data_IF_968714075339
#
_entry.id   IF_968714075339
#
_cell.length_a   1.000
_cell.length_b   1.000
_cell.length_c   1.000
_cell.angle_alpha   90.00
_cell.angle_beta   90.00
_cell.angle_gamma   90.00
#
_symmetry.space_group_name_H-M   'P 1'
#
loop_
_entity.id
_entity.type
_entity.pdbx_description
1 polymer ?
#
# COMPACT_ATOMS: atom_id res chain seq x y z
N UNK A 1 -15.10 17.16 -11.37
CA UNK A 1 -14.21 17.69 -11.22
C UNK A 1 -12.93 16.99 -11.66
N UNK A 2 -11.67 17.19 -13.37
CA UNK A 2 -10.72 16.20 -13.44
C UNK A 2 -9.59 16.89 -12.46
N UNK A 3 -9.21 15.58 -11.60
CA UNK A 3 -8.10 16.24 -10.93
C UNK A 3 -6.75 15.92 -11.95
N UNK A 4 -6.51 16.69 -12.00
CA UNK A 4 -4.87 16.81 -13.07
C UNK A 4 -4.33 16.53 -12.08
N UNK A 5 -3.10 15.37 -12.17
CA UNK A 5 -1.80 15.00 -11.30
C UNK A 5 -1.12 15.36 -12.40
N UNK A 6 -0.20 16.09 -11.53
CA UNK A 6 1.39 16.83 -12.14
C UNK A 6 2.27 15.52 -11.96
N UNK A 7 2.60 14.76 -13.48
CA UNK A 7 3.23 13.51 -13.40
C UNK A 7 4.81 14.29 -13.39
N UNK A 8 5.10 15.42 -13.75
CA UNK A 8 6.36 16.33 -13.78
C UNK A 8 7.30 16.44 -12.66
N UNK A 9 6.22 17.08 -11.38
CA UNK A 9 7.18 17.92 -10.24
C UNK A 9 7.70 17.00 -9.65
N UNK A 10 8.73 17.05 -9.94
CA UNK A 10 10.15 16.43 -8.76
C UNK A 10 9.91 16.63 -7.50
N UNK A 11 9.57 15.39 -6.70
CA UNK A 11 9.23 15.65 -5.14
C UNK A 11 10.94 15.33 -4.90
N UNK A 12 11.84 16.11 -4.11
CA UNK A 12 13.27 16.04 -3.34
C UNK A 12 12.68 15.04 -2.23
N UNK A 13 13.08 14.02 -2.11
CA UNK A 13 13.16 12.75 -1.12
C UNK A 13 14.31 12.69 -0.45
N UNK A 14 15.49 13.85 -0.66
CA UNK A 14 16.90 13.51 0.14
C UNK A 14 16.75 14.30 1.45
N UNK A 15 17.26 13.75 2.52
CA UNK A 15 16.69 14.31 3.84
C UNK A 15 15.42 14.05 4.54
N UNK A 16 15.30 13.27 4.04
CA UNK A 16 13.40 12.75 4.18
C UNK A 16 14.09 10.87 4.83
N UNK A 17 13.98 10.37 5.53
CA UNK A 17 13.74 8.87 6.22
C UNK A 17 13.41 8.14 5.25
N UNK A 18 13.18 8.58 4.05
CA UNK A 18 12.78 7.72 2.27
C UNK A 18 14.27 6.40 2.45
N UNK A 19 13.95 5.82 2.67
CA UNK A 19 15.29 4.31 2.12
C UNK A 19 15.67 4.12 0.74
N UNK A 20 14.99 4.33 0.12
CA UNK A 20 15.01 4.31 -1.17
C UNK A 20 16.21 5.76 -1.18
N UNK A 21 16.10 6.71 -0.81
CA UNK A 21 17.40 7.47 -0.80
C UNK A 21 18.27 7.95 -0.10
N UNK A 22 18.07 7.01 0.97
CA UNK A 22 19.31 6.83 2.10
C UNK A 22 20.44 6.18 1.76
N UNK A 23 20.13 5.24 0.63
CA UNK A 23 21.49 4.15 0.22
C UNK A 23 22.64 4.35 -0.11
N UNK A 24 22.32 5.16 -0.85
CA UNK A 24 23.11 5.22 -2.15
C UNK A 24 23.80 6.94 -2.04
N UNK A 25 24.98 7.11 -2.36
CA UNK A 25 25.27 8.52 -2.63
C UNK A 25 24.37 9.23 -3.78
N UNK A 26 24.37 10.78 -3.22
CA UNK A 26 23.99 11.35 -4.21
C UNK A 26 23.80 12.01 -5.47
N UNK A 27 24.63 11.54 -6.07
CA UNK A 27 24.78 11.23 -7.47
C UNK A 27 24.51 10.18 -8.12
N UNK A 28 23.56 9.04 -7.62
CA UNK A 28 23.13 8.12 -7.72
C UNK A 28 22.16 8.28 -7.77
N UNK A 29 21.29 7.48 -9.11
CA UNK A 29 20.21 7.77 -8.99
C UNK A 29 19.24 6.22 -8.86
N UNK A 30 18.41 5.94 -7.27
CA UNK A 30 18.01 5.38 -7.24
C UNK A 30 17.22 4.55 -8.06
N UNK A 31 16.95 3.22 -8.47
CA UNK A 31 16.01 2.73 -8.81
C UNK A 31 16.08 1.13 -8.36
N UNK A 32 16.49 0.67 -7.72
CA UNK A 32 16.54 -0.62 -6.86
C UNK A 32 15.49 -0.94 -5.79
N UNK A 33 14.22 -0.01 -5.71
CA UNK A 33 13.00 -0.14 -4.71
C UNK A 33 12.07 0.14 -5.52
N UNK A 34 10.99 -0.64 -5.73
CA UNK A 34 9.31 -0.23 -6.27
C UNK A 34 8.80 0.88 -5.20
N UNK A 35 9.20 2.17 -4.71
CA UNK A 35 8.67 2.91 -4.14
C UNK A 35 8.65 4.39 -5.08
N UNK A 36 7.14 4.72 -5.18
CA UNK A 36 6.74 5.51 -6.15
C UNK A 36 7.38 7.00 -5.64
N UNK A 37 7.78 7.76 -6.85
CA UNK A 37 8.04 9.61 -6.46
C UNK A 37 7.24 10.39 -6.94
N UNK A 38 5.42 9.31 -6.79
CA UNK A 38 4.61 10.60 -7.22
C UNK A 38 4.07 10.91 -5.79
N UNK A 39 3.25 12.40 -5.68
CA UNK A 39 2.53 12.06 -4.91
C UNK A 39 1.36 11.60 -4.87
N UNK A 40 1.06 11.37 -3.37
CA UNK A 40 -0.56 10.88 -3.57
C UNK A 40 -1.72 11.47 -4.09
N UNK A 41 -2.23 10.80 -4.67
CA UNK A 41 -3.65 11.85 -5.28
C UNK A 41 -4.38 13.03 -3.91
N UNK A 42 -4.73 14.05 -4.09
CA UNK A 42 -5.06 14.82 -3.14
C UNK A 42 -6.15 14.47 -2.39
N UNK A 43 -7.19 13.65 -2.67
CA UNK A 43 -8.24 13.16 -1.93
C UNK A 43 -7.52 12.05 -0.80
N UNK A 44 -6.85 11.30 -1.36
CA UNK A 44 -6.32 10.21 -0.22
C UNK A 44 -5.20 11.24 0.93
N UNK A 45 -4.59 12.50 0.45
CA UNK A 45 -3.81 13.21 1.23
C UNK A 45 -4.94 13.93 2.09
N UNK A 46 -6.30 14.57 1.70
CA UNK A 46 -7.11 14.92 2.73
C UNK A 46 -7.48 14.16 3.73
N UNK A 47 -8.07 12.55 2.78
CA UNK A 47 -8.85 11.78 4.19
C UNK A 47 -7.72 11.40 5.54
N UNK A 48 -6.33 10.94 5.22
CA UNK A 48 -5.65 10.86 6.15
C UNK A 48 -4.96 12.52 7.08
N UNK A 49 -5.19 13.52 6.50
CA UNK A 49 -4.97 14.62 6.82
C UNK A 49 -6.36 14.67 7.96
N UNK A 50 -7.69 14.80 7.83
CA UNK A 50 -8.82 14.27 8.61
C UNK A 50 -8.68 13.55 9.27
N UNK A 51 -8.02 12.39 9.30
CA UNK A 51 -7.69 11.47 10.29
C UNK A 51 -6.64 11.71 11.07
N UNK A 52 -5.79 12.21 10.77
CA UNK A 52 -4.72 12.61 12.06
C UNK A 52 -5.30 14.28 12.90
N UNK A 53 -6.11 14.56 12.02
CA UNK A 53 -6.76 15.69 12.94
C UNK A 53 -7.52 15.65 14.20
N UNK A 54 -8.30 14.14 13.54
CA UNK A 54 -9.29 13.33 14.88
C UNK A 54 -8.45 13.35 16.12
N UNK A 55 -7.34 12.77 15.78
CA UNK A 55 -6.53 12.80 17.67
C UNK A 55 -6.89 11.68 17.95
N UNK A 56 -7.74 11.12 18.03
CA UNK A 56 -7.95 9.99 18.78
C UNK A 56 -7.68 8.44 17.82
N UNK A 57 -6.54 7.55 18.49
CA UNK A 57 -6.77 6.28 17.52
C UNK A 57 -6.73 4.99 18.45
N UNK A 58 -7.33 4.71 18.37
CA UNK A 58 -8.12 3.49 18.76
C UNK A 58 -7.90 2.02 18.09
N UNK A 59 -8.72 1.39 18.55
CA UNK A 59 -8.78 -0.09 18.06
C UNK A 59 -10.16 0.15 16.89
N UNK A 60 -9.23 0.35 15.42
CA UNK A 60 -10.32 0.26 14.51
C UNK A 60 -10.48 -0.71 13.47
N UNK A 61 -11.93 -1.31 13.27
CA UNK A 61 -12.15 -2.64 12.71
C UNK A 61 -12.05 -2.41 11.18
N UNK A 62 -11.52 -3.47 10.54
CA UNK A 62 -11.28 -3.96 8.99
C UNK A 62 -12.89 -3.13 8.71
N UNK A 63 -13.57 -1.98 8.14
CA UNK A 63 -14.88 -1.85 7.63
C UNK A 63 -15.32 -2.61 6.27
N UNK A 64 -16.52 -2.72 5.93
CA UNK A 64 -17.09 -3.55 5.09
C UNK A 64 -16.90 -2.88 3.96
N UNK A 65 -16.79 -1.56 4.20
CA UNK A 65 -16.04 -0.68 2.82
C UNK A 65 -15.19 -0.91 2.39
N UNK A 66 -13.89 -1.08 2.87
CA UNK A 66 -12.70 -1.08 2.78
C UNK A 66 -12.57 -2.46 1.79
N UNK A 67 -13.34 -3.91 2.87
CA UNK A 67 -13.50 -5.10 2.13
C UNK A 67 -14.11 -5.04 0.83
N UNK A 68 -15.33 -4.15 0.76
CA UNK A 68 -15.82 -4.23 -1.17
C UNK A 68 -15.31 -3.33 -1.78
N UNK A 69 -14.47 -2.13 -1.53
CA UNK A 69 -13.20 -1.68 -2.31
C UNK A 69 -12.59 -2.58 -3.06
N UNK A 70 -11.86 -2.81 -2.06
CA UNK A 70 -10.97 -3.93 -1.99
C UNK A 70 -10.99 -5.12 -3.24
N UNK A 71 -12.37 -5.99 -3.18
CA UNK A 71 -12.83 -6.95 -3.64
C UNK A 71 -13.35 -6.14 -5.02
N UNK A 72 -14.19 -5.21 -5.31
CA UNK A 72 -14.51 -4.49 -6.48
C UNK A 72 -13.32 -3.49 -7.53
N UNK A 73 -12.09 -3.76 -7.16
CA UNK A 73 -10.64 -3.65 -7.42
C UNK A 73 -10.57 -4.43 -8.37
N UNK A 74 -10.29 -6.15 -7.57
CA UNK A 74 -9.84 -7.02 -8.31
C UNK A 74 -11.29 -7.19 -9.51
N UNK A 75 -12.01 -7.26 -9.43
CA UNK A 75 -13.23 -7.43 -10.15
C UNK A 75 -12.53 -6.52 -11.78
N UNK A 76 -12.75 -5.15 -11.35
CA UNK A 76 -12.99 -4.06 -11.99
C UNK A 76 -11.46 -4.01 -13.17
N UNK A 77 -10.33 -4.35 -12.40
CA UNK A 77 -9.27 -4.45 -12.96
C UNK A 77 -8.61 -5.64 -13.97
N UNK A 78 -9.02 -6.95 -13.17
CA UNK A 78 -8.75 -8.03 -13.39
C UNK A 78 -9.84 -9.27 -13.66
N UNK A 79 -11.08 -8.61 -13.51
CA UNK A 79 -12.22 -9.65 -13.77
C UNK A 79 -12.05 -10.55 -12.81
N UNK A 80 -11.73 -10.60 -11.93
CA UNK A 80 -11.25 -11.26 -10.71
C UNK A 80 -12.79 -11.06 -9.59
N UNK A 81 -13.99 -11.78 -9.41
CA UNK A 81 -15.01 -11.97 -8.51
C UNK A 81 -14.11 -12.29 -6.99
N UNK A 82 -14.29 -11.59 -6.08
CA UNK A 82 -13.53 -11.90 -4.92
C UNK A 82 -15.31 -11.46 -3.79
N UNK A 83 -15.64 -12.96 -3.54
CA UNK A 83 -16.30 -12.48 -1.58
C UNK A 83 -15.48 -11.35 -1.03
N UNK A 84 -16.17 -10.21 -0.89
CA UNK A 84 -15.78 -8.93 0.19
C UNK A 84 -15.46 -9.96 1.41
N UNK A 85 -16.51 -10.42 2.03
CA UNK A 85 -16.21 -11.58 3.14
C UNK A 85 -14.59 -12.50 3.24
N UNK A 86 -14.16 -12.46 2.38
CA UNK A 86 -12.92 -13.57 1.80
C UNK A 86 -11.69 -12.91 1.80
N UNK A 87 -11.78 -11.40 2.08
CA UNK A 87 -10.85 -10.42 2.22
C UNK A 87 -10.46 -10.02 3.38
N UNK A 88 -8.96 -10.51 3.90
CA UNK A 88 -8.49 -10.10 4.83
C UNK A 88 -6.87 -8.97 5.23
N UNK A 89 -6.91 -8.25 6.02
CA UNK A 89 -6.27 -7.23 6.28
C UNK A 89 -4.50 -7.71 6.86
N UNK A 90 -3.55 -7.91 6.47
CA UNK A 90 -2.45 -7.86 7.52
C UNK A 90 -1.30 -6.58 7.21
N UNK A 91 -0.73 -6.90 8.22
CA UNK A 91 0.25 -5.45 8.18
C UNK A 91 1.63 -6.00 7.48
N UNK A 92 1.23 -5.55 5.98
CA UNK A 92 1.70 -5.52 4.84
C UNK A 92 2.58 -7.09 4.51
N UNK A 93 2.36 -6.99 3.43
CA UNK A 93 3.13 -7.93 2.16
C UNK A 93 3.47 -9.31 2.53
N UNK A 94 4.85 -9.48 3.52
CA UNK A 94 5.37 -10.06 3.83
C UNK A 94 4.89 -10.92 5.02
N UNK A 95 4.61 -10.76 5.88
CA UNK A 95 3.40 -10.91 7.28
C UNK A 95 2.04 -11.55 6.49
N UNK A 96 1.41 -11.69 5.22
CA UNK A 96 1.14 -11.85 4.65
C UNK A 96 0.87 -13.42 4.28
N UNK A 97 2.37 -13.09 3.78
CA UNK A 97 2.71 -14.21 2.52
C UNK A 97 3.40 -15.72 3.72
N UNK A 98 3.98 -14.98 4.81
CA UNK A 98 4.36 -15.80 5.94
C UNK A 98 3.29 -16.47 6.61
N UNK A 99 2.72 -16.10 6.98
CA UNK A 99 1.23 -16.49 7.41
C UNK A 99 0.78 -17.40 6.51
N UNK A 100 0.59 -16.74 5.16
CA UNK A 100 -0.08 -18.34 4.09
C UNK A 100 0.77 -19.47 4.10
N UNK A 101 2.01 -19.16 4.28
CA UNK A 101 2.93 -20.06 4.03
C UNK A 101 2.59 -21.23 5.20
N UNK A 102 2.66 -20.59 6.61
CA UNK A 102 2.49 -21.82 7.99
C UNK A 102 1.29 -22.32 8.20
N UNK A 103 0.45 -21.56 7.24
CA UNK A 103 -1.21 -21.92 7.35
C UNK A 103 -1.35 -23.33 6.48
N UNK A 104 -0.96 -23.00 5.43
CA UNK A 104 -1.11 -23.71 3.97
C UNK A 104 -0.15 -24.71 3.69
N UNK A 105 1.22 -25.40 4.39
CA UNK A 105 1.87 -26.24 3.74
C UNK A 105 2.47 -26.30 4.94
N UNK A 106 3.05 -27.63 4.97
CA UNK A 106 4.24 -28.25 5.79
C UNK A 106 5.69 -28.57 5.53
N UNK A 107 6.59 -29.14 7.01
CA UNK A 107 7.73 -28.91 6.50
C UNK A 107 8.00 -30.09 5.22
N UNK A 108 8.95 -29.36 4.62
CA UNK A 108 9.02 -30.27 3.14
C UNK A 108 8.69 -29.91 2.06
N UNK A 109 7.61 -29.10 2.08
CA UNK A 109 6.35 -28.44 0.91
C UNK A 109 7.60 -27.40 0.47
N UNK A 110 7.58 -27.61 -1.19
CA UNK A 110 7.87 -26.94 -2.26
C UNK A 110 6.88 -25.86 -1.75
N UNK A 111 7.65 -24.52 -1.99
CA UNK A 111 7.16 -23.07 -2.05
C UNK A 111 7.42 -22.60 -3.47
N UNK A 112 6.33 -22.22 -4.69
CA UNK A 112 6.38 -22.16 -5.87
C UNK A 112 5.91 -20.54 -6.25
#
# INVERSE_FOLDING_TARGET
MNLVHDFDEVVNRRGTDSKKYSVYPEDVIPMWIADSDFKAPQPVVDALVERVQQGVYGYTPVSPRLKAAAAKWQETRFGWEVNPDAVEFVPGVISGVISAVRALSHPGDNIV
#
